data_IF_149328068723
#
_entry.id   IF_149328068723
#
_cell.length_a   1.000
_cell.length_b   1.000
_cell.length_c   1.000
_cell.angle_alpha   90.00
_cell.angle_beta   90.00
_cell.angle_gamma   90.00
#
_symmetry.space_group_name_H-M   'P 1'
#
loop_
_entity.id
_entity.type
_entity.pdbx_description
1 polymer ?
#
# COMPACT_ATOMS: atom_id res chain seq x y z
N UNK A 1 20.32 25.10 23.03
CA UNK A 1 19.72 25.21 21.83
C UNK A 1 18.59 24.84 22.20
N UNK A 2 17.36 25.62 21.63
CA UNK A 2 15.68 25.29 22.11
C UNK A 2 15.24 24.31 21.04
N UNK A 3 14.86 23.52 21.55
CA UNK A 3 14.21 22.27 20.70
C UNK A 3 12.48 22.86 20.81
N UNK A 4 12.06 23.28 20.25
CA UNK A 4 10.42 24.06 19.65
C UNK A 4 10.01 22.67 18.95
N UNK A 5 9.50 21.86 19.45
CA UNK A 5 9.08 20.95 18.28
C UNK A 5 7.38 21.35 17.61
N UNK A 6 7.26 21.43 16.39
CA UNK A 6 5.68 21.92 15.79
C UNK A 6 5.55 21.13 16.37
N UNK A 7 3.61 21.42 16.33
CA UNK A 7 3.17 20.15 16.40
C UNK A 7 2.32 19.87 14.83
N UNK A 8 3.26 20.16 13.98
CA UNK A 8 3.26 18.92 12.83
C UNK A 8 3.49 18.07 12.53
N UNK A 9 5.18 17.79 13.48
CA UNK A 9 5.91 17.09 12.89
C UNK A 9 5.39 15.42 13.70
N UNK A 10 4.72 15.60 14.57
CA UNK A 10 4.48 14.24 15.38
C UNK A 10 3.65 13.32 14.11
N UNK A 11 2.63 13.80 13.51
CA UNK A 11 2.39 12.70 12.33
C UNK A 11 2.81 12.64 11.10
N UNK A 12 3.49 13.39 10.90
CA UNK A 12 5.04 13.00 9.60
C UNK A 12 6.11 12.28 10.56
N UNK A 13 6.63 11.90 11.82
CA UNK A 13 6.85 11.30 12.24
C UNK A 13 6.98 10.03 12.57
N UNK A 14 5.47 9.55 12.99
CA UNK A 14 4.81 8.51 13.13
C UNK A 14 4.21 7.86 11.50
N UNK A 15 4.06 8.65 10.67
CA UNK A 15 3.90 8.07 9.67
C UNK A 15 5.29 7.66 8.58
N UNK A 16 6.12 8.24 9.09
CA UNK A 16 7.43 8.24 8.64
C UNK A 16 8.41 7.01 9.20
N UNK A 17 7.93 7.30 10.78
CA UNK A 17 8.37 5.43 11.51
C UNK A 17 8.05 4.54 11.25
N UNK A 18 6.91 4.28 10.76
CA UNK A 18 5.61 3.45 10.44
C UNK A 18 6.04 3.16 8.99
N UNK A 19 6.76 3.89 8.10
CA UNK A 19 6.97 3.81 6.37
C UNK A 19 8.58 2.90 7.05
N UNK A 20 9.48 4.05 7.45
CA UNK A 20 10.87 3.04 7.51
C UNK A 20 10.82 1.71 8.12
N UNK A 21 10.37 1.37 9.34
CA UNK A 21 10.20 -0.11 9.58
C UNK A 21 9.29 -1.22 8.90
N UNK A 22 8.78 -0.85 7.86
CA UNK A 22 8.25 -1.63 6.56
C UNK A 22 8.43 -0.98 5.11
N UNK A 23 9.56 -0.27 4.95
CA UNK A 23 9.77 0.27 3.66
C UNK A 23 10.21 -0.74 2.15
N UNK A 24 10.67 -1.34 2.89
CA UNK A 24 10.94 -2.51 1.60
C UNK A 24 10.09 -2.99 1.21
N UNK A 25 8.81 -3.09 1.36
CA UNK A 25 8.13 -3.97 1.59
C UNK A 25 6.03 -3.62 1.96
N UNK A 26 5.72 -2.24 0.69
CA UNK A 26 4.71 -2.31 1.16
C UNK A 26 3.87 -3.62 1.28
N UNK A 27 3.06 -4.16 2.12
CA UNK A 27 2.32 -4.76 2.78
C UNK A 27 1.21 -5.03 1.28
N UNK A 28 1.25 -6.16 0.07
CA UNK A 28 0.23 -6.71 -0.53
C UNK A 28 -1.52 -5.97 -0.02
N UNK A 29 -1.35 -6.44 1.54
CA UNK A 29 -2.63 -5.83 2.06
C UNK A 29 -3.11 -4.99 2.00
N UNK A 30 -2.19 -3.86 1.79
CA UNK A 30 -2.76 -2.09 2.03
C UNK A 30 -2.81 -2.25 0.43
N UNK A 31 -2.66 -2.40 -0.49
CA UNK A 31 -3.05 -1.98 -1.75
C UNK A 31 -4.70 -2.55 -2.14
N UNK A 32 -4.67 -4.05 -1.13
CA UNK A 32 -6.11 -4.71 -1.72
C UNK A 32 -7.13 -3.93 -0.21
N UNK A 33 -6.58 -3.34 0.56
CA UNK A 33 -7.16 -2.50 2.30
C UNK A 33 -7.74 -1.15 1.37
N UNK A 34 -6.93 -0.26 0.24
CA UNK A 34 -6.97 0.78 -0.42
C UNK A 34 -8.29 0.12 -1.47
N UNK A 35 -7.90 -0.59 -2.17
CA UNK A 35 -8.90 -1.28 -3.03
C UNK A 35 -10.16 -1.21 -2.46
N UNK A 36 -10.36 -2.11 -1.54
CA UNK A 36 -11.63 -2.37 -0.56
C UNK A 36 -12.18 -0.91 -0.03
N UNK A 37 -11.60 -0.13 0.40
CA UNK A 37 -11.96 1.70 0.85
C UNK A 37 -12.36 2.27 0.12
N UNK A 38 -11.77 2.01 -1.40
CA UNK A 38 -12.42 2.76 -2.23
C UNK A 38 -13.99 2.33 -2.64
N UNK A 39 -14.42 0.61 -2.66
CA UNK A 39 -15.10 0.39 -3.15
C UNK A 39 -16.54 1.14 -2.22
N UNK A 40 -15.93 0.95 -0.83
CA UNK A 40 -16.98 0.85 0.13
C UNK A 40 -16.89 2.75 0.07
N UNK A 41 -16.33 3.08 -0.08
CA UNK A 41 -16.42 5.28 -0.04
C UNK A 41 -17.24 4.94 -1.17
N UNK A 42 -16.90 4.59 -2.62
CA UNK A 42 -18.22 4.47 -3.58
C UNK A 42 -19.09 4.07 -3.52
N UNK A 43 -19.85 3.17 -3.19
CA UNK A 43 -20.78 2.97 -2.40
C UNK A 43 -21.86 3.87 -1.88
N UNK A 44 -20.90 4.59 -0.95
CA UNK A 44 -21.23 5.33 0.16
C UNK A 44 -21.48 7.02 -0.70
N UNK A 45 -21.02 7.20 -1.51
CA UNK A 45 -21.43 8.28 -2.39
C UNK A 45 -22.24 7.74 -3.45
N UNK A 46 -22.45 6.63 -3.79
CA UNK A 46 -23.70 5.98 -4.81
C UNK A 46 -24.95 6.20 -3.76
N UNK A 47 -25.28 5.77 -2.97
CA UNK A 47 -26.36 6.18 -1.98
C UNK A 47 -26.73 7.48 -1.64
N UNK A 48 -25.44 8.12 -1.40
CA UNK A 48 -25.72 9.96 -1.25
C UNK A 48 -26.27 10.44 -2.76
N UNK A 49 -26.41 10.35 -3.91
CA UNK A 49 -26.64 10.48 -4.93
C UNK A 49 -25.83 11.27 -5.54
N UNK A 50 -24.33 10.87 -5.39
CA UNK A 50 -23.45 11.80 -5.46
C UNK A 50 -22.65 10.89 -6.79
N UNK A 51 -23.07 10.60 -7.38
CA UNK A 51 -23.15 9.68 -8.71
C UNK A 51 -21.09 9.63 -9.44
N UNK A 52 -21.17 10.94 -9.78
CA UNK A 52 -19.63 11.20 -10.29
C UNK A 52 -18.42 11.33 -9.14
N UNK A 53 -18.78 11.16 -7.99
CA UNK A 53 -17.65 11.25 -6.75
C UNK A 53 -17.30 9.43 -6.74
N UNK A 54 -18.64 8.76 -7.14
CA UNK A 54 -19.28 7.33 -6.58
C UNK A 54 -18.50 6.79 -7.99
N UNK A 55 -18.26 7.56 -9.08
CA UNK A 55 -18.09 7.00 -10.35
C UNK A 55 -16.59 7.06 -10.29
N UNK A 56 -15.69 8.63 -9.76
CA UNK A 56 -14.42 8.97 -10.00
C UNK A 56 -13.64 7.40 -8.84
N UNK A 57 -14.29 7.64 -7.65
CA UNK A 57 -13.48 6.92 -6.23
C UNK A 57 -13.24 5.68 -6.81
N UNK A 58 -13.92 5.02 -7.22
CA UNK A 58 -14.77 3.58 -7.84
C UNK A 58 -14.17 3.10 -8.59
N UNK A 59 -13.46 3.55 -9.61
CA UNK A 59 -12.25 3.75 -10.64
C UNK A 59 -10.80 3.48 -10.31
N UNK A 60 -10.34 4.02 -8.85
CA UNK A 60 -9.26 3.45 -8.32
C UNK A 60 -9.28 1.90 -7.85
N UNK A 61 -10.24 1.61 -7.25
CA UNK A 61 -9.89 -0.01 -7.05
C UNK A 61 -9.36 -0.78 -7.76
N UNK A 62 -9.47 -0.79 -9.11
CA UNK A 62 -8.62 -1.76 -10.17
C UNK A 62 -7.32 -1.45 -9.74
N UNK A 63 -6.98 -0.45 -10.44
CA UNK A 63 -5.55 0.71 -10.05
C UNK A 63 -4.90 0.18 -8.97
N UNK A 64 -5.27 0.46 -7.81
CA UNK A 64 -4.89 -0.21 -6.55
C UNK A 64 -4.45 -1.78 -6.59
N UNK A 65 -5.08 -2.58 -6.84
CA UNK A 65 -5.22 -4.21 -6.86
C UNK A 65 -4.39 -4.41 -8.17
N UNK A 66 -3.87 -3.89 -9.29
CA UNK A 66 -3.39 -4.30 -10.18
C UNK A 66 -1.79 -3.55 -9.56
N UNK A 67 -1.83 -2.39 -8.42
CA UNK A 67 -0.66 -2.25 -8.10
C UNK A 67 -0.07 -3.07 -6.96
N UNK A 68 -1.06 -3.76 -5.92
CA UNK A 68 -0.73 -5.13 -5.36
C UNK A 68 -0.55 -6.35 -5.74
N UNK A 69 -0.59 -6.55 -6.94
CA UNK A 69 -0.72 -7.59 -7.64
C UNK A 69 1.21 -7.42 -7.89
N UNK A 70 0.98 -6.46 -9.28
CA UNK A 70 2.87 -6.33 -9.31
C UNK A 70 3.65 -6.52 -8.24
N UNK A 71 3.52 -5.67 -7.11
CA UNK A 71 4.14 -5.84 -5.99
C UNK A 71 4.19 -7.18 -5.14
N UNK A 72 3.61 -8.43 -5.13
CA UNK A 72 3.21 -9.49 -5.16
C UNK A 72 4.19 -10.40 -5.90
N UNK A 73 3.87 -10.20 -7.42
CA UNK A 73 4.77 -10.57 -7.89
C UNK A 73 6.41 -10.33 -8.27
N UNK A 74 6.83 -9.00 -8.18
CA UNK A 74 8.36 -8.67 -8.11
C UNK A 74 8.88 -10.07 -7.13
N UNK A 75 8.46 -9.38 -5.73
CA UNK A 75 8.75 -10.24 -4.30
C UNK A 75 8.68 -12.10 -4.81
N UNK A 76 8.05 -12.39 -5.38
CA UNK A 76 7.89 -13.74 -5.59
C UNK A 76 9.11 -14.12 -7.01
N UNK A 77 9.22 -12.99 -7.78
CA UNK A 77 10.68 -13.45 -8.78
C UNK A 77 11.44 -13.40 -8.13
N UNK A 78 12.03 -12.27 -7.21
CA UNK A 78 13.01 -11.93 -6.70
C UNK A 78 13.44 -13.59 -5.65
N UNK A 79 12.79 -13.91 -4.54
CA UNK A 79 12.61 -14.96 -3.49
C UNK A 79 12.80 -16.04 -4.20
N UNK A 80 12.51 -16.71 -5.17
CA UNK A 80 12.79 -18.25 -6.13
C UNK A 80 14.27 -18.18 -6.36
N UNK A 81 14.62 -17.08 -7.06
CA UNK A 81 16.45 -16.51 -7.59
C UNK A 81 17.50 -16.87 -6.00
N UNK A 82 16.64 -16.48 -5.17
CA UNK A 82 17.73 -16.67 -4.06
C UNK A 82 17.55 -18.44 -2.77
N UNK A 83 16.53 -18.70 -3.12
CA UNK A 83 16.22 -20.05 -2.67
C UNK A 83 17.08 -21.21 -3.92
N UNK A 84 17.44 -20.51 -4.67
CA UNK A 84 17.90 -21.54 -5.97
C UNK A 84 19.49 -21.60 -6.06
N UNK A 85 20.06 -20.72 -5.20
CA UNK A 85 21.37 -20.34 -4.83
C UNK A 85 21.85 -20.92 -4.22
N UNK A 86 21.24 -20.93 -2.70
CA UNK A 86 21.56 -21.61 -1.14
C UNK A 86 21.68 -23.35 -1.70
N UNK A 87 21.05 -23.75 -3.28
CA UNK A 87 20.75 -25.22 -2.70
C UNK A 87 21.38 -25.61 -3.43
N UNK A 88 22.63 -24.59 -4.97
CA UNK A 88 23.45 -25.00 -5.47
C UNK A 88 24.62 -25.06 -4.90
N UNK A 89 24.66 -24.53 -3.77
CA UNK A 89 25.88 -24.14 -2.72
C UNK A 89 26.32 -25.39 -1.89
N UNK A 90 24.71 -25.72 -1.22
CA UNK A 90 25.20 -26.70 -0.28
C UNK A 90 25.24 -28.59 -0.84
N UNK A 91 25.45 -28.30 -2.22
CA UNK A 91 25.74 -29.63 -3.44
C UNK A 91 27.11 -29.29 -3.72
#
# INVERSE_FOLDING_TARGET
MDHRVHAGEVAEDQVTAYLERNSSQLPSSFFLGAALASMVASLSFQVAHKDKQALFIGQWAAPFLLLGIYNKMVKQHGSDAVSREEHKDAA
#
